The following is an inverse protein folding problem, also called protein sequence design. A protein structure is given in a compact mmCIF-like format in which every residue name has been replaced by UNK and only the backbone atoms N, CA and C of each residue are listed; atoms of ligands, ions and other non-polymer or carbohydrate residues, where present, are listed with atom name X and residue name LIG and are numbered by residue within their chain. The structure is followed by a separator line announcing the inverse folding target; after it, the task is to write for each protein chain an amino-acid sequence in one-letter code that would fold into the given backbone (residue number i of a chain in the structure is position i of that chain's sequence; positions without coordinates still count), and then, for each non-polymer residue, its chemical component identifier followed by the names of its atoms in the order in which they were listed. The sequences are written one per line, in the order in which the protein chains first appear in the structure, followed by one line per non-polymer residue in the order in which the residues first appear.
data_IF_207626796793
#
_entry.id   IF_207626796793
#
_cell.length_a   1.000
_cell.length_b   1.000
_cell.length_c   1.000
_cell.angle_alpha   90.00
_cell.angle_beta   90.00
_cell.angle_gamma   90.00
#
_symmetry.space_group_name_H-M   'P 1'
#
loop_
_entity.id
_entity.type
_entity.pdbx_description
1 polymer ?
#
# COMPACT_ATOMS: atom_id res chain seq x y z
N UNK A 1 -10.26 -10.06 -24.03
CA UNK A 1 -10.53 -8.98 -23.41
C UNK A 1 -8.92 -8.67 -22.50
N UNK A 2 -8.08 -7.98 -22.92
CA UNK A 2 -6.95 -7.11 -22.32
C UNK A 2 -7.06 -7.29 -21.09
N UNK A 3 -6.65 -7.83 -19.63
CA UNK A 3 -6.41 -7.70 -18.08
C UNK A 3 -5.13 -7.60 -17.74
N UNK A 4 -4.96 -6.84 -16.77
CA UNK A 4 -3.59 -7.39 -16.28
C UNK A 4 -2.89 -8.26 -16.01
N UNK A 5 -3.24 -9.01 -16.18
CA UNK A 5 -2.57 -10.41 -16.31
C UNK A 5 -2.43 -11.05 -18.18
N UNK A 6 -2.38 -10.54 -18.84
CA UNK A 6 -2.58 -10.53 -20.27
C UNK A 6 -1.46 -10.93 -20.14
N UNK A 7 -1.08 -12.19 -21.03
CA UNK A 7 0.52 -12.33 -21.82
C UNK A 7 0.56 -11.42 -22.61
N UNK A 8 2.01 -10.97 -22.34
CA UNK A 8 2.98 -9.85 -22.96
C UNK A 8 2.50 -8.33 -22.30
N UNK A 9 1.66 -8.39 -21.41
CA UNK A 9 1.44 -7.00 -21.04
C UNK A 9 2.24 -6.56 -19.22
N UNK A 10 3.30 -7.08 -18.95
CA UNK A 10 4.02 -7.37 -17.79
C UNK A 10 4.14 -5.75 -16.73
N UNK A 11 3.36 -5.13 -16.14
CA UNK A 11 3.81 -3.76 -15.87
C UNK A 11 3.81 -4.68 -14.48
N UNK A 12 2.82 -3.87 -13.76
CA UNK A 12 2.60 -4.15 -12.11
C UNK A 12 2.15 -5.41 -12.38
N UNK A 13 2.21 -6.39 -11.54
CA UNK A 13 1.43 -7.68 -11.77
C UNK A 13 0.01 -7.97 -10.84
N UNK A 14 -0.83 -8.33 -10.95
CA UNK A 14 -1.67 -8.65 -9.85
C UNK A 14 -0.91 -9.79 -9.21
N UNK A 15 -1.67 -9.68 -7.81
CA UNK A 15 -1.18 -10.85 -6.43
C UNK A 15 -2.25 -11.31 -5.54
N UNK A 16 -2.22 -12.24 -5.30
CA UNK A 16 -3.39 -12.96 -4.79
C UNK A 16 -3.02 -13.32 -3.30
N UNK A 17 -3.34 -13.20 -2.21
CA UNK A 17 -3.57 -13.50 -1.14
C UNK A 17 -4.32 -13.33 0.06
N UNK A 18 -4.13 -14.21 1.28
CA UNK A 18 -5.14 -14.34 1.99
C UNK A 18 -5.48 -13.25 3.10
N UNK A 19 -7.18 -13.49 3.12
CA UNK A 19 -7.35 -12.38 4.10
C UNK A 19 -8.34 -13.59 5.33
N UNK A 20 -7.19 -13.64 6.63
CA UNK A 20 -7.72 -14.29 7.68
C UNK A 20 -7.50 -13.55 9.11
N UNK A 21 -8.21 -14.09 9.97
CA UNK A 21 -8.29 -13.74 11.80
C UNK A 21 -7.48 -13.77 12.17
N UNK A 22 -6.48 -14.63 12.22
CA UNK A 22 -4.96 -15.03 12.64
C UNK A 22 -4.06 -15.34 11.69
N UNK A 23 -2.92 -15.15 12.01
CA UNK A 23 -1.57 -15.48 11.44
C UNK A 23 -1.46 -17.06 11.30
N UNK A 24 -2.07 -18.08 11.90
CA UNK A 24 -1.89 -19.70 11.54
C UNK A 24 -2.88 -19.56 10.70
N UNK A 25 -4.00 -19.34 10.55
CA UNK A 25 -4.88 -19.45 9.26
C UNK A 25 -4.31 -18.77 7.41
N UNK A 26 -2.96 -17.26 7.76
CA UNK A 26 -2.32 -17.42 6.57
C UNK A 26 -0.96 -18.01 6.62
N UNK A 27 -0.88 -18.77 7.27
CA UNK A 27 -0.01 -20.11 7.31
C UNK A 27 -0.33 -21.12 6.90
N UNK A 28 -1.39 -21.92 7.32
CA UNK A 28 -2.22 -22.95 6.55
C UNK A 28 -2.54 -22.97 4.85
N UNK A 29 -3.10 -21.37 4.64
CA UNK A 29 -3.55 -20.82 3.48
C UNK A 29 -2.17 -21.27 2.53
N UNK A 30 -0.98 -20.37 2.59
CA UNK A 30 0.52 -21.12 1.95
C UNK A 30 0.97 -22.09 2.13
N UNK A 31 0.83 -22.65 3.14
CA UNK A 31 1.45 -23.95 3.33
C UNK A 31 0.55 -24.89 2.48
N UNK A 32 -1.01 -25.28 2.55
CA UNK A 32 -1.95 -25.42 1.31
C UNK A 32 -1.34 -25.04 0.29
N UNK A 33 -1.61 -23.90 -0.54
CA UNK A 33 -1.76 -23.83 -1.85
C UNK A 33 0.24 -24.08 -2.56
N UNK A 34 1.54 -23.66 -1.49
CA UNK A 34 2.62 -23.87 -2.00
C UNK A 34 2.76 -25.61 -2.35
N UNK A 35 2.12 -26.49 -1.22
CA UNK A 35 2.10 -28.11 -1.58
C UNK A 35 1.80 -28.38 -2.80
N UNK A 36 0.72 -27.92 -3.28
CA UNK A 36 0.52 -28.38 -4.80
C UNK A 36 1.78 -28.28 -5.55
N UNK A 37 2.53 -27.80 -5.82
CA UNK A 37 3.63 -27.33 -6.41
C UNK A 37 2.78 -25.90 -7.63
N UNK A 38 2.18 -25.49 -7.35
CA UNK A 38 1.30 -24.38 -8.53
C UNK A 38 2.82 -24.20 -9.61
N UNK A 39 3.91 -23.87 -9.81
CA UNK A 39 4.84 -23.51 -10.53
C UNK A 39 4.33 -24.57 -11.86
N UNK A 40 3.75 -25.97 -11.72
CA UNK A 40 3.33 -26.85 -12.63
C UNK A 40 2.25 -26.50 -13.54
N UNK A 41 1.51 -25.67 -12.91
CA UNK A 41 0.26 -25.15 -13.77
C UNK A 41 0.39 -23.96 -14.20
N UNK A 42 1.16 -22.94 -13.83
CA UNK A 42 1.44 -21.78 -13.95
C UNK A 42 2.84 -21.10 -14.19
N UNK A 43 3.67 -20.89 -15.22
CA UNK A 43 4.94 -20.74 -15.11
C UNK A 43 5.23 -19.45 -15.13
N UNK A 44 4.43 -18.95 -14.74
CA UNK A 44 4.66 -17.28 -13.85
C UNK A 44 5.45 -17.13 -12.60
N UNK A 45 4.69 -18.06 -11.58
CA UNK A 45 4.73 -18.78 -10.50
C UNK A 45 6.71 -18.82 -10.16
N UNK A 46 6.92 -18.24 -9.04
CA UNK A 46 8.16 -18.98 -8.23
C UNK A 46 8.08 -20.19 -7.65
N UNK A 47 9.00 -21.19 -8.21
CA UNK A 47 9.00 -22.46 -7.76
C UNK A 47 9.83 -22.42 -6.45
N UNK A 48 8.74 -21.93 -5.00
CA UNK A 48 9.66 -22.26 -3.87
C UNK A 48 8.62 -22.53 -3.21
N UNK A 49 9.05 -23.51 -2.33
CA UNK A 49 8.41 -24.52 -1.13
C UNK A 49 8.08 -23.42 0.22
N UNK A 50 6.89 -23.22 0.54
CA UNK A 50 6.60 -22.99 1.88
C UNK A 50 7.82 -23.43 2.80
N UNK A 51 7.90 -22.41 3.14
CA UNK A 51 9.73 -22.78 4.17
C UNK A 51 8.58 -22.48 6.20
N UNK A 52 8.99 -23.77 6.77
CA UNK A 52 8.39 -23.43 8.13
C UNK A 52 9.87 -22.98 8.88
N UNK A 53 9.93 -21.78 9.24
CA UNK A 53 10.79 -21.31 10.15
C UNK A 53 10.89 -21.67 11.54
N UNK A 54 11.97 -22.07 12.09
CA UNK A 54 11.87 -22.06 13.72
C UNK A 54 11.03 -20.94 14.17
N UNK A 55 10.59 -20.70 15.44
CA UNK A 55 10.31 -19.66 15.77
C UNK A 55 12.06 -18.84 16.21
N UNK A 56 11.86 -17.60 16.41
CA UNK A 56 12.80 -16.93 16.58
C UNK A 56 13.02 -16.65 17.68
N UNK A 57 14.62 -16.88 18.21
CA UNK A 57 15.21 -16.68 20.13
C UNK A 57 14.26 -15.45 20.81
N UNK A 58 14.10 -15.58 21.81
CA UNK A 58 13.25 -14.27 22.02
C UNK A 58 14.48 -13.40 22.72
N UNK A 59 15.91 -13.83 22.71
CA UNK A 59 17.36 -12.55 22.78
C UNK A 59 17.17 -12.07 21.18
N UNK A 60 16.37 -12.16 20.16
CA UNK A 60 16.48 -11.61 18.69
C UNK A 60 16.45 -10.35 18.81
N UNK A 61 16.92 -9.66 18.67
CA UNK A 61 16.96 -8.25 18.42
C UNK A 61 16.38 -8.26 17.16
N UNK A 62 15.34 -7.06 16.69
CA UNK A 62 14.86 -7.01 15.17
C UNK A 62 15.13 -5.52 14.83
N UNK A 63 15.98 -5.31 13.77
CA UNK A 63 16.52 -4.03 13.27
C UNK A 63 14.74 -3.60 12.08
N UNK A 64 14.09 -2.60 12.81
CA UNK A 64 12.68 -2.81 12.04
C UNK A 64 12.42 -1.22 11.77
N UNK A 65 12.75 -1.20 10.34
CA UNK A 65 12.00 0.24 9.09
C UNK A 65 10.53 0.87 9.59
N UNK A 66 10.97 2.08 10.31
CA UNK A 66 9.53 2.70 10.34
C UNK A 66 9.17 3.96 9.26
N UNK A 67 8.19 3.59 8.30
CA UNK A 67 7.83 4.90 7.53
C UNK A 67 7.09 5.55 8.28
N UNK A 68 6.91 6.87 8.34
CA UNK A 68 6.46 7.88 8.94
C UNK A 68 5.66 8.28 7.78
N UNK A 69 4.87 9.63 8.41
CA UNK A 69 4.25 10.06 7.05
C UNK A 69 4.91 10.79 6.50
N UNK A 70 4.06 10.52 5.51
CA UNK A 70 4.69 11.54 3.99
C UNK A 70 4.31 12.82 3.52
N UNK A 71 5.17 13.94 3.48
CA UNK A 71 4.86 15.32 3.83
C UNK A 71 3.41 16.10 2.53
N UNK A 72 3.46 14.94 1.67
CA UNK A 72 1.95 15.02 0.92
C UNK A 72 0.98 14.65 1.05
N UNK A 73 1.24 13.30 1.99
CA UNK A 73 0.24 12.12 2.22
C UNK A 73 0.38 12.23 3.77
N UNK A 74 -0.22 13.02 4.35
CA UNK A 74 -0.13 13.17 5.70
C UNK A 74 -0.87 11.92 6.89
N UNK A 75 -1.27 11.24 7.71
CA UNK A 75 -1.86 10.55 8.45
C UNK A 75 -2.70 11.05 9.55
N UNK A 76 -4.18 10.88 9.33
CA UNK A 76 -4.90 11.62 9.96
C UNK A 76 -4.97 10.46 11.95
N UNK A 77 -5.54 11.71 12.83
CA UNK A 77 -4.84 11.82 14.29
C UNK A 77 -4.92 9.91 14.59
N UNK A 78 -6.05 9.06 14.76
CA UNK A 78 -6.03 7.97 14.61
C UNK A 78 -4.85 7.08 14.45
N UNK A 79 -4.47 6.98 13.22
CA UNK A 79 -3.54 6.11 12.36
C UNK A 79 -1.94 6.73 12.96
N UNK A 80 -1.79 8.07 13.16
CA UNK A 80 -0.56 8.38 13.75
C UNK A 80 -0.30 7.91 15.02
N UNK A 81 -1.43 7.89 16.10
CA UNK A 81 -1.35 7.59 17.17
C UNK A 81 -1.06 6.07 17.49
N UNK A 82 -2.14 5.25 16.28
CA UNK A 82 -1.77 3.89 16.51
C UNK A 82 -0.19 3.23 16.19
N UNK A 83 0.25 3.56 15.21
CA UNK A 83 1.55 3.74 14.98
C UNK A 83 2.73 4.09 16.05
N UNK A 84 1.95 4.87 16.50
CA UNK A 84 3.14 5.51 17.86
C UNK A 84 3.07 4.51 18.98
N UNK A 85 1.82 3.80 18.88
CA UNK A 85 1.84 2.94 19.96
C UNK A 85 2.42 1.59 19.77
N UNK A 86 2.24 1.27 18.53
CA UNK A 86 2.99 0.19 17.84
C UNK A 86 4.36 0.30 18.01
N UNK A 87 4.91 1.54 17.56
CA UNK A 87 6.51 1.52 17.59
C UNK A 87 6.71 1.56 19.04
N UNK A 88 6.12 2.03 20.02
CA UNK A 88 6.76 2.13 21.49
C UNK A 88 6.38 0.39 22.43
N UNK A 89 5.76 -0.05 21.58
CA UNK A 89 5.36 -1.46 22.00
C UNK A 89 6.32 -2.50 21.72
N UNK A 90 7.14 -1.87 20.50
CA UNK A 90 8.04 -2.84 20.01
C UNK A 90 9.18 -2.54 20.10
N UNK A 91 9.55 -1.18 20.95
CA UNK A 91 10.48 -0.49 21.63
C UNK A 91 10.69 -0.78 22.94
N UNK A 92 9.78 -1.22 23.34
CA UNK A 92 9.39 -1.80 24.88
C UNK A 92 9.87 -3.38 24.72
N UNK A 93 9.79 -4.25 23.62
CA UNK A 93 10.35 -5.44 23.67
C UNK A 93 11.99 -5.86 23.42
N UNK A 94 12.50 -4.50 22.80
CA UNK A 94 13.95 -4.10 22.70
C UNK A 94 14.72 -4.35 21.56
N UNK A 95 13.24 -4.30 20.52
CA UNK A 95 13.60 -4.11 19.07
C UNK A 95 14.61 -2.88 18.81
N UNK A 96 15.20 -3.02 17.64
CA UNK A 96 16.02 -1.17 17.08
C UNK A 96 14.47 -0.73 16.44
N UNK A 97 14.23 0.38 16.20
CA UNK A 97 13.14 1.08 15.30
C UNK A 97 14.34 2.35 14.61
N UNK A 98 14.23 2.00 13.42
CA UNK A 98 15.04 2.89 12.37
C UNK A 98 13.92 3.84 11.81
N UNK A 99 13.82 5.08 12.01
CA UNK A 99 12.76 5.76 11.58
C UNK A 99 13.17 6.14 10.08
N UNK A 100 12.65 5.81 9.25
CA UNK A 100 13.19 6.43 7.22
C UNK A 100 12.66 7.12 7.14
N UNK A 101 13.69 8.18 6.40
CA UNK A 101 13.32 10.01 6.08
C UNK A 101 12.34 9.35 4.98
N UNK A 102 11.36 10.23 3.87
CA UNK A 102 10.78 10.42 2.83
C UNK A 102 11.43 10.40 1.67
N UNK A 103 12.80 10.90 1.62
CA UNK A 103 13.72 11.33 0.72
C UNK A 103 14.35 9.84 0.54
N UNK A 104 14.69 8.84 1.58
CA UNK A 104 14.86 7.49 1.28
C UNK A 104 13.76 6.60 0.96
N UNK A 105 12.87 6.34 1.80
CA UNK A 105 11.53 5.54 0.89
C UNK A 105 11.06 6.42 -0.23
N UNK A 106 11.33 7.09 -0.65
CA UNK A 106 10.55 7.71 -2.06
C UNK A 106 8.92 6.71 -2.40
N UNK A 107 8.69 7.51 -1.48
CA UNK A 107 6.83 6.98 -1.36
C UNK A 107 6.80 7.69 -2.63
N UNK A 108 6.71 9.36 -2.86
CA UNK A 108 5.65 9.65 -3.95
C UNK A 108 6.69 9.11 -5.40
N UNK A 109 7.73 8.97 -5.51
CA UNK A 109 8.03 8.58 -6.66
C UNK A 109 7.76 7.27 -7.30
N UNK A 110 7.87 6.21 -6.92
CA UNK A 110 7.09 5.07 -6.67
C UNK A 110 5.60 4.80 -6.81
N UNK A 111 4.57 5.88 -6.22
CA UNK A 111 3.29 6.27 -6.62
C UNK A 111 3.52 6.68 -7.72
N UNK A 112 3.87 7.80 -8.19
CA UNK A 112 4.02 8.15 -9.02
C UNK A 112 4.35 7.45 -10.72
N UNK A 113 5.41 6.47 -10.61
CA UNK A 113 5.87 5.62 -11.32
C UNK A 113 4.21 3.88 -11.74
N UNK A 114 3.99 3.84 -10.63
CA UNK A 114 2.81 3.09 -10.35
C UNK A 114 1.84 3.60 -10.90
N UNK A 115 1.43 4.72 -10.86
CA UNK A 115 -0.16 5.16 -11.22
C UNK A 115 0.27 5.13 -12.78
N UNK A 116 1.35 5.84 -13.61
CA UNK A 116 1.45 6.12 -14.98
C UNK A 116 1.50 4.69 -15.44
N UNK A 117 2.01 3.28 -14.92
CA UNK A 117 2.02 1.88 -15.00
C UNK A 117 0.42 1.45 -15.30
N UNK A 118 -0.23 1.60 -14.07
CA UNK A 118 -1.67 1.47 -14.42
C UNK A 118 -2.17 2.36 -15.29
N UNK A 119 -2.34 3.44 -15.55
CA UNK A 119 -2.75 4.30 -16.72
C UNK A 119 -2.29 4.01 -18.25
N UNK A 120 -1.31 3.25 -18.17
CA UNK A 120 -1.14 2.92 -19.96
C UNK A 120 -1.97 1.85 -20.91
N UNK A 121 -2.59 0.98 -19.93
CA UNK A 121 -4.10 0.62 -20.59
C UNK A 121 -5.46 1.12 -20.65
N UNK A 122 -6.11 2.51 -21.76
CA UNK A 122 -7.27 3.13 -21.70
C UNK A 122 -8.13 1.73 -21.54
N UNK A 123 -8.20 0.67 -22.16
CA UNK A 123 -9.08 0.08 -22.78
C UNK A 123 -10.16 -0.34 -21.56
N UNK A 124 -9.86 -0.17 -20.00
CA UNK A 124 -10.47 -0.30 -19.48
C UNK A 124 -12.12 -0.27 -18.83
N UNK A 125 -11.92 1.79 -18.71
CA UNK A 125 -12.42 2.95 -19.07
C UNK A 125 -13.17 2.80 -20.20
N UNK A 126 -12.85 2.29 -21.42
CA UNK A 126 -13.29 2.49 -22.86
C UNK A 126 -13.96 1.61 -22.69
N UNK A 127 -14.43 0.41 -22.02
CA UNK A 127 -15.51 -0.83 -22.07
C UNK A 127 -16.59 -0.40 -21.17
N UNK A 128 -16.26 0.38 -19.70
CA UNK A 128 -17.34 1.42 -19.19
C UNK A 128 -18.42 1.94 -19.82
N UNK A 129 -17.36 2.59 -20.45
CA UNK A 129 -18.13 3.96 -21.36
C UNK A 129 -19.06 3.24 -22.37
N UNK A 130 -18.35 2.24 -23.89
CA UNK A 130 -19.10 1.57 -24.30
C UNK A 130 -20.12 0.73 -23.70
N UNK A 131 -20.12 0.08 -22.47
CA UNK A 131 -21.64 -0.34 -21.72
C UNK A 131 -22.54 0.70 -21.59
N UNK A 132 -22.16 2.08 -21.89
CA UNK A 132 -23.26 3.13 -21.07
C UNK A 132 -23.53 2.85 -19.80
N UNK A 133 -22.76 2.33 -18.90
CA UNK A 133 -22.78 2.22 -17.46
C UNK A 133 -22.55 3.94 -16.97
N UNK A 134 -23.09 4.44 -15.90
CA UNK A 134 -22.58 5.16 -15.39
C UNK A 134 -21.27 5.30 -14.40
N UNK A 135 -20.44 5.99 -14.62
CA UNK A 135 -19.23 5.64 -13.77
C UNK A 135 -19.27 5.92 -12.78
N UNK A 136 -18.39 5.17 -11.56
CA UNK A 136 -18.80 5.05 -10.35
C UNK A 136 -18.21 6.40 -9.28
N UNK A 137 -18.72 7.04 -8.69
CA UNK A 137 -18.56 8.42 -8.02
C UNK A 137 -17.38 8.09 -7.46
N UNK A 138 -16.96 6.87 -7.21
CA UNK A 138 -15.44 6.93 -6.22
C UNK A 138 -14.61 7.15 -7.54
N UNK A 139 -14.75 6.70 -8.87
CA UNK A 139 -13.99 6.59 -9.68
C UNK A 139 -13.43 8.48 -10.19
N UNK A 140 -14.26 9.10 -9.87
CA UNK A 140 -14.68 11.00 -10.17
C UNK A 140 -13.61 11.30 -9.06
N UNK A 141 -14.02 10.77 -7.95
CA UNK A 141 -12.87 11.43 -6.76
C UNK A 141 -11.87 11.38 -6.67
N UNK A 142 -11.85 9.85 -6.98
CA UNK A 142 -10.02 9.79 -7.46
C UNK A 142 -9.55 10.71 -8.68
N UNK A 143 -10.32 10.54 -9.68
CA UNK A 143 -9.69 11.63 -10.35
C UNK A 143 -9.68 13.03 -10.14
N UNK A 144 -10.50 13.84 -9.33
CA UNK A 144 -9.83 15.29 -8.82
C UNK A 144 -8.99 15.13 -7.99
N UNK A 145 -9.23 13.98 -7.18
CA UNK A 145 -7.60 14.07 -6.37
C UNK A 145 -6.56 14.16 -7.15
N UNK A 146 -6.22 12.80 -8.38
CA UNK A 146 -5.08 12.88 -8.62
C UNK A 146 -5.21 14.57 -9.78
N UNK A 147 -5.98 15.09 -9.94
CA UNK A 147 -5.99 16.50 -10.75
C UNK A 147 -4.94 17.42 -9.92
N UNK A 148 -5.84 17.55 -8.53
CA UNK A 148 -5.28 18.48 -6.87
C UNK A 148 -3.84 17.42 -6.94
N UNK A 149 -3.31 16.81 -7.02
CA UNK A 149 -1.80 16.38 -6.87
C UNK A 149 -1.15 16.89 -7.96
N UNK A 150 -1.11 16.99 -9.24
CA UNK A 150 -0.90 17.17 -10.09
C UNK A 150 -0.82 18.35 -10.23
N UNK A 151 -1.24 19.56 -9.33
CA UNK A 151 -0.58 20.86 -8.85
C UNK A 151 0.09 21.15 -7.88
N UNK A 152 0.66 20.13 -6.92
CA UNK A 152 0.92 20.42 -5.20
C UNK A 152 2.23 19.37 -5.74
N UNK A 153 2.50 18.94 -6.66
CA UNK A 153 3.06 17.72 -6.89
C UNK A 153 4.28 17.79 -8.31
N UNK A 154 5.38 18.10 -7.91
CA UNK A 154 6.71 18.27 -8.97
C UNK A 154 6.76 16.77 -9.38
N UNK A 155 6.49 16.25 -10.62
CA UNK A 155 6.52 15.18 -11.35
C UNK A 155 8.56 15.25 -11.16
N UNK A 156 8.39 14.02 -10.65
CA UNK A 156 10.37 13.29 -11.10
C UNK A 156 10.23 12.50 -12.34
N UNK A 157 9.09 12.37 -13.25
CA UNK A 157 9.08 11.84 -14.71
C UNK A 157 9.27 12.91 -15.34
N UNK A 158 9.91 12.03 -17.04
CA UNK A 158 9.73 13.27 -17.94
C UNK A 158 8.22 13.67 -18.40
N UNK A 159 8.06 14.91 -18.91
CA UNK A 159 6.59 14.84 -19.70
C UNK A 159 6.74 13.44 -21.08
N UNK A 160 5.87 13.08 -20.94
CA UNK A 160 5.25 12.13 -22.11
C UNK A 160 4.14 12.54 -23.07
N UNK A 161 4.10 13.91 -23.39
CA UNK A 161 3.63 14.62 -24.31
C UNK A 161 4.33 14.22 -25.93
N UNK A 162 3.51 13.27 -26.51
CA UNK A 162 4.20 13.11 -27.99
C UNK A 162 4.95 11.74 -27.85
N UNK A 163 5.38 11.41 -26.66
CA UNK A 163 5.95 10.11 -26.76
C UNK A 163 4.98 8.89 -26.56
N UNK A 164 5.69 7.67 -27.80
CA UNK A 164 5.07 6.84 -28.25
C UNK A 164 4.74 6.14 -26.57
N UNK A 165 3.87 4.91 -26.64
CA UNK A 165 3.54 4.07 -25.49
C UNK A 165 4.56 3.05 -24.96
N UNK A 166 5.78 2.69 -25.98
CA UNK A 166 6.59 1.83 -26.04
C UNK A 166 7.80 2.12 -25.45
N UNK A 167 7.94 3.66 -25.93
CA UNK A 167 9.41 4.29 -24.96
C UNK A 167 8.77 4.70 -23.76
N UNK A 168 7.08 5.32 -23.41
CA UNK A 168 6.78 5.80 -22.27
C UNK A 168 7.26 4.08 -21.85
N UNK A 169 6.32 3.15 -22.08
CA UNK A 169 6.75 1.76 -20.81
C UNK A 169 7.97 1.72 -20.60
N UNK A 170 9.36 1.65 -22.10
CA UNK A 170 10.71 1.18 -21.24
C UNK A 170 11.31 2.29 -20.34
N UNK A 171 10.96 3.48 -20.05
CA UNK A 171 11.14 5.04 -19.26
C UNK A 171 10.64 4.37 -18.23
N UNK A 172 9.48 3.86 -17.83
CA UNK A 172 8.64 3.56 -16.71
C UNK A 172 9.19 2.19 -16.17
N UNK A 173 9.31 1.49 -17.14
CA UNK A 173 10.05 0.18 -16.44
C UNK A 173 11.84 0.31 -15.52
N UNK A 174 12.43 1.14 -16.21
CA UNK A 174 13.41 1.68 -16.23
C UNK A 174 13.68 2.62 -14.81
N UNK A 175 12.84 3.37 -14.72
CA UNK A 175 12.84 4.46 -13.52
C UNK A 175 12.00 2.96 -12.30
N UNK A 176 11.44 2.27 -12.24
CA UNK A 176 10.69 1.44 -11.52
C UNK A 176 11.64 0.33 -11.40
N UNK A 177 12.66 0.30 -12.24
CA UNK A 177 14.04 -0.93 -11.49
C UNK A 177 14.77 0.26 -10.78
N UNK A 178 15.21 1.26 -11.10
CA UNK A 178 16.11 2.12 -10.59
C UNK A 178 15.66 2.12 -9.20
N UNK A 179 14.22 2.80 -8.56
CA UNK A 179 13.59 3.06 -7.51
C UNK A 179 13.88 1.88 -6.93
N UNK A 180 13.38 0.75 -7.31
CA UNK A 180 13.31 -0.87 -6.37
C UNK A 180 14.93 -1.02 -6.33
N UNK A 181 15.75 -0.66 -6.98
CA UNK A 181 17.45 -0.69 -6.30
C UNK A 181 17.49 0.01 -5.35
N UNK A 182 16.87 1.03 -5.47
CA UNK A 182 17.36 2.40 -4.19
C UNK A 182 16.92 1.85 -3.10
N UNK A 183 15.66 1.65 -3.11
CA UNK A 183 15.02 0.57 -2.16
C UNK A 183 15.40 -0.60 -1.41
N UNK A 184 16.12 -1.28 -2.37
CA UNK A 184 16.80 -2.12 -2.00
C UNK A 184 18.66 -1.82 -0.69
N UNK A 185 19.07 -0.89 -1.79
CA UNK A 185 19.95 -0.14 -0.82
C UNK A 185 19.60 0.36 0.79
N UNK A 186 18.49 0.73 0.70
CA UNK A 186 17.92 1.76 1.82
C UNK A 186 17.88 0.19 3.14
N UNK A 187 17.33 -0.98 2.56
CA UNK A 187 17.23 -2.28 3.14
C UNK A 187 19.07 -2.92 3.69
N UNK A 188 19.68 -2.77 3.10
CA UNK A 188 20.94 -2.99 3.18
C UNK A 188 21.86 -2.23 4.17
N UNK A 189 21.68 -1.01 3.75
CA UNK A 189 22.28 0.42 4.47
C UNK A 189 21.87 0.09 5.90
N UNK A 190 20.61 -0.11 6.24
CA UNK A 190 20.33 0.16 7.49
C UNK A 190 19.56 -1.44 8.20
N UNK A 191 20.18 -2.61 7.47
CA UNK A 191 20.23 -3.72 7.97
C UNK A 191 18.92 -4.50 8.14
N UNK A 192 17.90 -3.94 7.82
CA UNK A 192 16.06 -3.75 8.20
C UNK A 192 15.93 -5.36 8.31
N UNK A 193 15.04 -5.90 9.02
CA UNK A 193 14.50 -7.45 8.95
C UNK A 193 12.95 -7.35 8.43
N UNK A 194 12.53 -6.19 8.56
CA UNK A 194 11.56 -6.14 8.55
C UNK A 194 10.84 -4.00 8.55
N UNK A 195 9.62 -4.15 7.67
CA UNK A 195 9.26 -2.36 8.05
C UNK A 195 7.82 -2.34 8.48
N UNK A 196 7.68 -1.57 9.28
CA UNK A 196 6.19 -1.34 9.55
C UNK A 196 6.08 0.33 9.06
N UNK A 197 4.68 -0.09 8.43
CA UNK A 197 3.98 1.21 7.68
C UNK A 197 2.70 1.44 8.37
N UNK A 198 1.67 2.03 8.28
CA UNK A 198 0.22 2.25 8.31
C UNK A 198 -0.21 1.89 6.37
N UNK A 199 -1.40 1.23 6.42
CA UNK A 199 -1.55 0.50 5.43
C UNK A 199 -2.18 1.95 4.46
N UNK A 200 -3.14 2.90 4.93
CA UNK A 200 -3.85 4.24 5.02
C UNK A 200 -3.67 5.32 5.90
N UNK A 201 -3.85 6.12 5.16
CA UNK A 201 -3.79 7.67 6.00
C UNK A 201 -5.02 7.44 7.05
N UNK A 202 -6.16 6.83 6.88
CA UNK A 202 -7.31 7.40 7.16
C UNK A 202 -7.89 5.89 7.92
N UNK A 203 -8.53 6.19 8.60
CA UNK A 203 -9.57 4.84 9.14
C UNK A 203 -11.01 4.97 7.91
N UNK A 204 -11.87 3.77 8.52
CA UNK A 204 -12.95 3.45 7.03
C UNK A 204 -13.66 5.20 6.83
N UNK A 205 -13.86 5.30 5.70
CA UNK A 205 -14.14 6.94 5.01
C UNK A 205 -15.59 7.01 4.83
N UNK A 206 -16.27 7.90 4.50
CA UNK A 206 -17.76 7.44 3.98
C UNK A 206 -17.81 6.90 2.75
N UNK A 207 -19.07 6.25 2.12
CA UNK A 207 -18.98 5.89 0.44
C UNK A 207 -18.16 6.94 -0.72
N UNK A 208 -17.23 6.57 -1.56
CA UNK A 208 -16.80 7.25 -2.49
C UNK A 208 -15.74 8.33 -2.40
N UNK A 209 -15.23 7.95 -1.05
CA UNK A 209 -14.25 9.25 -0.11
C UNK A 209 -13.17 8.78 0.10
N UNK A 210 -12.78 7.30 -0.07
CA UNK A 210 -11.52 6.53 0.02
C UNK A 210 -10.49 7.92 -0.67
N UNK A 211 -9.81 7.78 -2.14
CA UNK A 211 -9.14 8.26 -2.72
C UNK A 211 -7.99 7.47 -3.22
N UNK A 212 -6.62 8.30 -2.87
CA UNK A 212 -5.73 7.87 -2.93
C UNK A 212 -4.93 6.59 -2.03
N UNK A 213 -4.06 5.54 -2.67
CA UNK A 213 -3.84 5.01 -1.45
C UNK A 213 -1.98 4.76 -1.50
N UNK A 214 -1.57 6.10 -1.06
CA UNK A 214 -0.36 5.57 -1.18
C UNK A 214 0.54 5.24 -0.42
N UNK A 215 0.21 4.48 0.23
CA UNK A 215 0.89 3.84 1.80
C UNK A 215 0.52 2.36 0.98
N UNK A 216 0.20 2.08 -0.08
CA UNK A 216 0.08 0.71 -0.42
C UNK A 216 0.29 0.33 -2.21
N UNK A 217 -0.20 1.59 -2.79
CA UNK A 217 0.39 1.63 -4.23
C UNK A 217 1.80 1.01 -4.19
N UNK A 218 2.88 1.79 -2.96
CA UNK A 218 4.12 2.18 -3.72
C UNK A 218 4.75 0.46 -3.68
N UNK A 219 4.27 -0.41 -2.69
CA UNK A 219 4.83 -1.82 -2.40
C UNK A 219 4.15 -2.80 -3.43
N UNK A 220 3.24 -2.18 -4.25
CA UNK A 220 2.68 -2.85 -5.23
C UNK A 220 4.20 -2.58 -6.53
N UNK A 221 4.80 -1.00 -6.48
CA UNK A 221 5.73 -0.54 -7.42
C UNK A 221 6.97 -1.28 -6.89
N UNK A 222 7.23 -1.54 -5.62
CA UNK A 222 8.18 -2.18 -5.29
C UNK A 222 8.15 -3.58 -5.18
N UNK A 223 7.00 -4.50 -5.69
CA UNK A 223 7.15 -6.10 -5.04
C UNK A 223 7.09 -5.94 -4.47
N UNK A 224 6.92 -5.86 -3.07
CA UNK A 224 7.49 -6.23 -2.12
C UNK A 224 6.37 -6.92 -1.12
N UNK A 225 6.63 -8.32 -0.54
CA UNK A 225 5.74 -9.24 0.75
C UNK A 225 5.17 -8.14 1.56
N UNK A 226 3.79 -7.88 1.84
CA UNK A 226 2.78 -6.95 2.86
C UNK A 226 1.70 -7.99 3.41
N UNK A 227 1.76 -7.69 4.69
CA UNK A 227 0.44 -8.13 5.60
C UNK A 227 0.34 -6.88 6.22
N UNK A 228 -1.19 -6.33 6.67
CA UNK A 228 -2.12 -5.86 7.53
C UNK A 228 -2.17 -6.65 8.42
N UNK A 229 -2.31 -5.75 9.52
CA UNK A 229 -2.30 -6.70 10.90
C UNK A 229 -2.88 -5.17 11.77
N UNK A 230 -4.52 -5.78 12.29
CA UNK A 230 -5.42 -4.97 12.66
C UNK A 230 -4.52 -4.33 14.19
N UNK A 231 -5.13 -3.62 14.50
CA UNK A 231 -4.23 -2.78 15.73
C UNK A 231 -4.87 -1.55 16.02
N UNK A 232 -5.42 -1.34 17.34
CA UNK A 232 -5.52 -0.35 17.96
C UNK A 232 -7.08 -0.01 17.37
N UNK A 233 -7.85 0.62 18.30
CA UNK A 233 -9.56 1.37 17.69
C UNK A 233 -9.35 2.78 17.88
N UNK A 234 -10.30 3.33 17.23
CA UNK A 234 -10.63 4.92 16.68
C UNK A 234 -11.01 5.58 18.72
N UNK A 235 -10.81 5.72 19.43
CA UNK A 235 -10.86 6.89 20.85
C UNK A 235 -11.14 8.31 21.22
N UNK A 236 -11.42 8.84 22.20
CA UNK A 236 -12.11 10.38 22.39
C UNK A 236 -10.60 10.78 22.14
N UNK A 237 -9.27 10.46 22.54
CA UNK A 237 -8.08 11.21 21.96
C UNK A 237 -7.69 11.14 20.67
N UNK A 238 -8.53 10.87 19.55
CA UNK A 238 -8.41 10.75 17.89
C UNK A 238 -9.25 12.26 17.11
N UNK A 239 -10.27 12.70 18.62
CA UNK A 239 -11.12 13.79 17.94
C UNK A 239 -10.09 15.09 18.48
N UNK A 240 -9.22 15.35 16.98
CA UNK A 240 -7.95 16.32 16.67
C UNK A 240 -8.69 16.90 15.76
N UNK A 241 -8.53 18.45 15.49
CA UNK A 241 -8.84 19.06 14.45
C UNK A 241 -7.69 18.36 13.44
N UNK A 242 -7.51 18.38 12.10
CA UNK A 242 -7.25 17.35 11.25
C UNK A 242 -7.57 18.71 10.15
N UNK A 243 -6.05 19.55 9.52
CA UNK A 243 -6.23 20.61 8.62
C UNK A 243 -5.60 20.17 7.69
N UNK A 244 -5.89 20.23 6.48
CA UNK A 244 -5.01 19.65 5.24
C UNK A 244 -4.61 21.38 4.85
N UNK A 245 -2.53 21.10 4.74
CA UNK A 245 -2.01 22.22 3.98
C UNK A 245 -2.70 22.15 2.46
N UNK A 246 -2.21 23.43 2.02
CA UNK A 246 -2.75 23.27 0.37
C UNK A 246 -1.53 22.06 -0.30
N UNK A 247 -0.28 21.81 0.25
CA UNK A 247 0.44 20.39 -0.53
C UNK A 247 0.25 19.20 -0.11
N UNK A 248 -1.00 19.05 0.73
CA UNK A 248 -1.30 17.94 1.16
C UNK A 248 -2.49 17.40 0.46
N UNK A 249 -2.61 16.15 0.46
CA UNK A 249 -4.11 15.72 -0.06
C UNK A 249 -4.33 13.91 1.07
N UNK A 250 -5.34 14.21 1.02
CA UNK A 250 -5.67 13.14 2.54
C UNK A 250 -7.17 12.83 2.09
N UNK A 251 -8.06 11.98 2.82
CA UNK A 251 -9.62 12.00 2.34
C UNK A 251 -9.76 12.55 3.31
N UNK A 252 -11.48 13.28 3.74
CA UNK A 252 -12.22 13.83 4.60
C UNK A 252 -11.74 13.21 6.09
N UNK A 253 -11.54 14.09 7.39
CA UNK A 253 -10.99 13.45 8.54
C UNK A 253 -12.59 14.01 9.32
N UNK A 254 -13.44 13.33 9.42
CA UNK A 254 -14.24 13.41 10.20
C UNK A 254 -14.74 12.79 11.96
N UNK A 255 -13.49 13.12 12.74
CA UNK A 255 -13.98 12.41 14.04
C UNK A 255 -14.40 13.71 15.46
N UNK A 256 -14.83 14.79 14.65
CA UNK A 256 -15.15 15.59 15.39
C UNK A 256 -16.66 16.01 15.63
N UNK A 257 -17.64 14.51 15.51
CA UNK A 257 -18.52 13.69 15.81
C UNK A 257 -18.76 12.87 16.06
N UNK A 258 -19.85 12.21 17.25
CA UNK A 258 -19.08 11.17 18.29
C UNK A 258 -20.14 10.00 17.05
N UNK A 259 -18.56 9.16 16.29
CA UNK A 259 -18.80 7.87 15.95
C UNK A 259 -19.76 6.68 16.66
N UNK A 260 -21.11 6.25 16.11
CA UNK A 260 -21.74 5.13 16.53
C UNK A 260 -20.31 4.11 16.60
N UNK A 261 -20.44 3.69 18.34
CA UNK A 261 -19.79 2.34 18.77
C UNK A 261 -20.55 1.10 17.85
N UNK A 262 -19.64 0.83 16.72
CA UNK A 262 -20.34 -0.51 16.22
C UNK A 262 -19.82 -1.20 17.36
N UNK A 263 -20.28 -1.82 18.11
CA UNK A 263 -20.16 -3.03 19.03
C UNK A 263 -20.77 -4.14 17.97
N UNK A 264 -19.65 -5.15 17.88
CA UNK A 264 -19.12 -6.16 17.31
C UNK A 264 -20.37 -7.13 18.36
N UNK A 265 -21.62 -7.15 17.54
CA UNK A 265 -22.20 -8.15 18.56
C UNK A 265 -22.15 -9.92 18.37
N UNK A 266 -20.95 -9.87 19.85
CA UNK A 266 -20.63 -11.17 20.57
C UNK A 266 -22.14 -12.00 21.15
N UNK A 267 -22.90 -12.12 19.82
CA UNK A 267 -23.93 -13.55 20.17
C UNK A 267 -23.75 -14.34 19.22
N UNK A 268 -22.59 -15.79 19.30
CA UNK A 268 -23.18 -16.90 18.84
C UNK A 268 -22.48 -17.65 20.83
N UNK A 269 -23.62 -17.77 21.28
CA UNK A 269 -23.70 -18.75 22.36
C UNK A 269 -24.40 -19.50 21.77
N UNK A 270 -24.01 -21.08 21.25
CA UNK A 270 -24.87 -22.40 20.94
C UNK A 270 -22.88 -23.19 20.50
#
# INVERSE_FOLDING_TARGET
MRVCNTPGMRFILSVAGPLCLDLEGIDLFFQTVFSTQPAIYDSTVLDIPWRKLEPLPPSKVLRIGVIHEHPTFPLHPPVRRVLAEATALLKAQGHELIYLASQETLIGELNEVAMHLYGLDPLAISYVVKAGEPIAPALLHIQTLMERLKTIHKSTLPDFNGVDNLDKLAILNARRAELRERYRELWVKHGLNACLAPPAQNTAVKHDRFGFAPYTIFLNCLDYPTASIPFGEVGELDKQVFELRNDQIAPECEYSTPVFSFKCASRINC
#
